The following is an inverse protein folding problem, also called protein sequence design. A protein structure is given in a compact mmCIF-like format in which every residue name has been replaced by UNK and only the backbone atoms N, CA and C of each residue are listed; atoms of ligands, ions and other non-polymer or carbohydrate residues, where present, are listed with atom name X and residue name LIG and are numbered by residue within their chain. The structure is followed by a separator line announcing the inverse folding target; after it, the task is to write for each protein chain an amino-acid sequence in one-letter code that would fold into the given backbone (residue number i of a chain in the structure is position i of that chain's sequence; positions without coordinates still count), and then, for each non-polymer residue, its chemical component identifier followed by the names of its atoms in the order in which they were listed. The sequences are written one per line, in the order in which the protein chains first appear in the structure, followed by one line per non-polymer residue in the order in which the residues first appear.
data_IF_868516289459
#
_entry.id   IF_868516289459
#
_cell.length_a   1.000
_cell.length_b   1.000
_cell.length_c   1.000
_cell.angle_alpha   90.00
_cell.angle_beta   90.00
_cell.angle_gamma   90.00
#
_symmetry.space_group_name_H-M   'P 1'
#
loop_
_entity.id
_entity.type
_entity.pdbx_description
1 polymer ?
#
# COMPACT_ATOMS: atom_id res chain seq x y z
N UNK A 1 4.87 31.82 -58.84
CA UNK A 1 6.00 31.02 -57.73
C UNK A 1 6.08 31.37 -56.12
N UNK A 2 4.93 31.43 -55.79
CA UNK A 2 4.72 31.92 -54.28
C UNK A 2 4.09 30.60 -53.50
N UNK A 3 3.30 29.60 -54.18
CA UNK A 3 2.70 28.27 -53.41
C UNK A 3 3.58 27.46 -52.61
N UNK A 4 4.28 27.47 -52.77
CA UNK A 4 5.78 26.60 -52.28
C UNK A 4 5.99 26.69 -50.67
N UNK A 5 5.76 28.10 -50.67
CA UNK A 5 6.38 27.86 -48.77
C UNK A 5 5.48 27.91 -47.93
N UNK A 6 3.85 27.92 -47.92
CA UNK A 6 3.10 27.94 -46.86
C UNK A 6 2.79 26.11 -47.00
N UNK A 7 2.99 25.28 -47.74
CA UNK A 7 3.16 23.75 -47.52
C UNK A 7 4.25 23.44 -46.77
N UNK A 8 5.60 23.93 -46.42
CA UNK A 8 6.31 23.74 -45.39
C UNK A 8 6.53 24.70 -44.27
N UNK A 9 5.34 25.32 -43.79
CA UNK A 9 5.12 25.62 -42.85
C UNK A 9 4.36 24.63 -41.65
N UNK A 10 3.78 23.94 -42.46
CA UNK A 10 2.50 23.11 -41.59
C UNK A 10 3.04 21.67 -40.88
N UNK A 11 4.41 21.29 -41.59
CA UNK A 11 4.98 19.66 -40.96
C UNK A 11 5.55 20.80 -39.92
N UNK A 12 6.41 21.71 -39.64
CA UNK A 12 6.52 21.80 -38.15
C UNK A 12 5.38 22.50 -36.87
N UNK A 13 4.85 22.95 -37.48
CA UNK A 13 3.54 23.18 -36.82
C UNK A 13 3.02 21.82 -36.08
N UNK A 14 2.24 21.02 -36.92
CA UNK A 14 1.93 19.58 -36.35
C UNK A 14 2.95 18.80 -35.64
N UNK A 15 4.49 18.67 -35.91
CA UNK A 15 5.52 18.31 -35.24
C UNK A 15 5.44 18.79 -33.69
N UNK A 16 5.29 20.38 -33.88
CA UNK A 16 5.40 21.30 -32.26
C UNK A 16 4.45 20.45 -31.56
N UNK A 17 2.97 20.32 -32.27
CA UNK A 17 1.43 19.94 -31.75
C UNK A 17 1.75 18.36 -30.89
N UNK A 18 2.22 17.54 -31.79
CA UNK A 18 2.70 16.25 -31.54
C UNK A 18 3.99 16.06 -30.73
N UNK A 19 5.01 16.93 -30.42
CA UNK A 19 5.49 16.84 -29.24
C UNK A 19 4.99 17.55 -27.93
N UNK A 20 4.34 18.85 -28.13
CA UNK A 20 3.49 19.41 -26.58
C UNK A 20 2.73 18.29 -26.16
N UNK A 21 1.47 17.73 -27.51
CA UNK A 21 1.06 16.70 -26.61
C UNK A 21 1.66 15.57 -26.15
N UNK A 22 2.37 14.85 -26.41
CA UNK A 22 3.08 13.48 -26.45
C UNK A 22 3.91 13.84 -24.33
N UNK A 23 3.95 15.57 -24.63
CA UNK A 23 4.72 15.65 -23.19
C UNK A 23 3.74 16.20 -22.16
N UNK A 24 2.37 16.74 -22.35
CA UNK A 24 1.58 16.82 -21.62
C UNK A 24 0.24 15.01 -21.37
N UNK A 25 0.88 14.37 -22.34
CA UNK A 25 0.96 12.66 -22.21
C UNK A 25 1.70 11.97 -21.20
N UNK A 26 2.65 12.33 -20.82
CA UNK A 26 4.06 11.80 -20.24
C UNK A 26 3.80 11.88 -18.97
N UNK A 27 3.39 13.97 -18.61
CA UNK A 27 3.12 13.87 -17.10
C UNK A 27 1.39 13.56 -16.83
N UNK A 28 0.61 13.51 -17.40
CA UNK A 28 -0.95 13.11 -16.92
C UNK A 28 -0.07 11.38 -16.55
N UNK A 29 0.48 10.49 -17.85
CA UNK A 29 0.38 9.15 -17.38
C UNK A 29 1.97 8.89 -16.53
N UNK A 30 2.40 9.87 -15.83
CA UNK A 30 3.16 9.65 -14.49
C UNK A 30 2.92 8.79 -13.41
N UNK A 31 3.27 7.24 -13.81
CA UNK A 31 3.18 6.52 -12.80
C UNK A 31 4.01 7.05 -11.16
N UNK A 32 2.69 7.16 -10.33
CA UNK A 32 3.51 7.51 -8.95
C UNK A 32 5.08 6.26 -8.70
N UNK A 33 5.95 6.94 -8.29
CA UNK A 33 6.76 5.89 -8.18
C UNK A 33 6.14 4.63 -6.66
N UNK A 34 6.70 3.84 -6.73
CA UNK A 34 6.52 2.65 -5.39
C UNK A 34 6.54 3.62 -4.09
N UNK A 35 7.19 4.42 -3.90
CA UNK A 35 7.27 5.13 -2.66
C UNK A 35 5.92 6.06 -1.99
N UNK A 36 5.75 6.75 -3.38
CA UNK A 36 4.83 7.79 -3.37
C UNK A 36 3.46 6.94 -3.30
N UNK A 37 3.22 5.86 -4.15
CA UNK A 37 2.14 5.11 -4.33
C UNK A 37 1.55 4.47 -2.91
N UNK A 38 2.59 3.90 -2.23
CA UNK A 38 2.37 3.28 -0.95
C UNK A 38 2.09 4.39 0.12
N UNK A 39 2.95 5.35 -0.14
CA UNK A 39 2.85 6.81 1.12
C UNK A 39 1.47 7.42 1.17
N UNK A 40 0.65 7.20 -0.88
CA UNK A 40 -0.81 7.16 -0.80
C UNK A 40 -1.77 6.67 0.18
N UNK A 41 -1.56 5.17 -0.13
CA UNK A 41 -1.82 4.02 0.20
C UNK A 41 -2.21 4.17 1.85
N UNK A 42 -0.44 4.38 2.53
CA UNK A 42 -0.99 4.54 3.92
C UNK A 42 -1.54 5.63 5.07
N UNK A 43 -1.66 6.77 3.79
CA UNK A 43 -2.24 7.98 4.51
C UNK A 43 -3.32 7.82 4.47
N UNK A 44 -3.87 6.92 2.95
CA UNK A 44 -5.34 6.35 3.12
C UNK A 44 -5.75 5.46 3.72
N UNK A 45 -5.13 4.22 4.38
CA UNK A 45 -5.55 3.53 6.01
C UNK A 45 -5.54 4.29 6.76
N UNK A 46 -4.67 5.23 7.13
CA UNK A 46 -4.58 5.85 8.05
C UNK A 46 -6.26 7.06 8.72
N UNK A 47 -6.78 7.25 7.67
CA UNK A 47 -8.03 8.24 7.84
C UNK A 47 -8.77 7.32 7.56
N UNK A 48 -8.93 6.23 7.77
CA UNK A 48 -9.72 5.03 8.00
C UNK A 48 -10.22 4.93 9.38
N UNK A 49 -8.80 5.38 10.22
CA UNK A 49 -8.97 4.71 11.66
C UNK A 49 -9.76 5.19 12.69
N UNK A 50 -10.61 5.29 13.78
CA UNK A 50 -10.69 5.61 14.87
C UNK A 50 -9.52 6.41 15.46
N UNK A 51 -9.57 7.51 16.42
CA UNK A 51 -8.47 8.04 17.23
C UNK A 51 -7.98 6.62 17.92
N UNK A 52 -8.78 5.76 18.99
CA UNK A 52 -8.19 4.79 19.34
C UNK A 52 -7.52 3.70 18.30
N UNK A 53 -7.81 3.53 17.11
CA UNK A 53 -7.26 2.41 16.80
C UNK A 53 -5.75 3.58 16.19
N UNK A 54 -5.71 4.61 15.86
CA UNK A 54 -4.70 5.14 15.32
C UNK A 54 -3.65 4.80 16.18
N UNK A 55 -3.67 5.38 17.68
CA UNK A 55 -2.74 4.86 19.00
C UNK A 55 -2.33 3.21 19.25
N UNK A 56 -3.03 2.34 18.27
CA UNK A 56 -2.56 1.20 18.35
C UNK A 56 -1.86 0.73 17.30
N UNK A 57 -2.07 1.63 16.12
CA UNK A 57 -1.29 1.20 14.64
C UNK A 57 -0.48 2.02 14.61
N UNK A 58 -0.64 3.60 15.28
CA UNK A 58 0.84 4.08 14.30
C UNK A 58 1.80 4.10 15.88
N UNK A 59 3.13 4.24 15.38
CA UNK A 59 4.18 4.14 16.18
C UNK A 59 5.21 5.61 16.38
N UNK A 60 6.44 6.17 16.83
CA UNK A 60 7.17 6.88 16.82
C UNK A 60 8.16 6.55 15.60
N UNK A 61 8.27 6.70 14.08
CA UNK A 61 9.56 6.35 13.57
C UNK A 61 10.50 5.69 14.05
N UNK A 62 11.60 6.40 14.80
CA UNK A 62 12.69 5.41 15.75
C UNK A 62 12.17 4.75 16.94
N UNK A 63 10.93 4.39 17.28
CA UNK A 63 11.01 3.11 18.01
C UNK A 63 11.45 2.36 18.02
N UNK A 64 12.25 1.59 19.16
CA UNK A 64 13.32 0.41 19.01
C UNK A 64 12.36 -1.06 19.01
N UNK A 65 10.52 -1.01 18.78
CA UNK A 65 9.78 -1.74 18.18
C UNK A 65 9.85 -2.17 16.62
N UNK A 66 10.37 -1.20 16.08
CA UNK A 66 10.60 -1.09 14.69
C UNK A 66 11.17 -2.15 14.11
N UNK A 67 12.62 -3.00 14.87
CA UNK A 67 13.16 -3.39 14.44
C UNK A 67 13.12 -4.88 15.05
N UNK A 68 11.95 -4.62 15.85
CA UNK A 68 11.51 -6.18 17.18
C UNK A 68 10.38 -6.71 16.63
N UNK A 69 11.19 -7.13 15.54
CA UNK A 69 10.85 -8.69 14.69
C UNK A 69 11.00 -10.11 15.44
N UNK A 70 9.88 -10.83 15.25
CA UNK A 70 10.45 -12.16 15.64
C UNK A 70 9.67 -13.77 14.76
N UNK A 71 10.47 -14.44 14.52
CA UNK A 71 9.93 -15.63 13.68
C UNK A 71 8.90 -16.47 14.44
N UNK A 72 8.84 -16.77 16.02
CA UNK A 72 8.44 -17.35 16.86
C UNK A 72 7.16 -16.74 17.31
N UNK A 73 6.14 -17.80 17.93
CA UNK A 73 5.12 -18.20 18.11
C UNK A 73 5.01 -16.84 18.79
N UNK A 74 4.03 -15.57 18.99
CA UNK A 74 3.31 -15.13 20.10
C UNK A 74 1.85 -14.44 20.46
N UNK A 75 1.70 -14.64 21.43
CA UNK A 75 0.05 -14.24 22.19
C UNK A 75 -0.03 -12.96 21.35
N UNK A 76 0.26 -12.13 21.39
CA UNK A 76 0.15 -10.68 20.75
C UNK A 76 1.10 -10.33 19.77
N UNK A 77 0.57 -9.34 18.89
CA UNK A 77 2.23 -8.67 18.02
C UNK A 77 1.57 -6.71 18.01
N UNK A 78 2.63 -6.21 18.02
CA UNK A 78 2.57 -4.41 17.75
C UNK A 78 1.80 -4.83 16.65
N UNK A 79 0.64 -3.23 16.24
CA UNK A 79 0.22 -2.50 15.51
C UNK A 79 -1.43 -3.30 15.94
N UNK A 80 -2.30 -2.68 14.76
CA UNK A 80 -3.44 -2.86 14.75
C UNK A 80 -3.98 -4.49 14.12
N UNK A 81 -4.51 -5.23 14.58
CA UNK A 81 -5.10 -6.66 14.23
C UNK A 81 -5.84 -6.16 13.08
N UNK A 82 -5.79 -6.97 12.06
CA UNK A 82 -6.96 -6.76 11.02
C UNK A 82 -8.48 -7.34 11.68
N UNK A 83 -8.71 -8.46 12.46
CA UNK A 83 -9.94 -8.77 13.24
C UNK A 83 -10.71 -7.71 13.70
N UNK A 84 -10.28 -6.49 14.42
CA UNK A 84 -10.61 -5.76 14.46
C UNK A 84 -11.06 -4.35 13.78
N UNK A 85 -11.02 -4.21 12.62
CA UNK A 85 -11.03 -3.42 11.58
C UNK A 85 -12.44 -3.75 10.74
N UNK A 86 -13.13 -2.71 10.59
CA UNK A 86 -13.83 -2.72 9.99
C UNK A 86 -13.88 -3.22 8.32
N UNK A 87 -14.91 -3.32 7.66
CA UNK A 87 -14.64 -3.94 5.98
C UNK A 87 -13.68 -3.01 5.21
N UNK A 88 -13.99 -1.79 5.81
CA UNK A 88 -13.64 -0.32 4.64
C UNK A 88 -12.22 -0.33 5.37
N UNK A 89 -11.75 -0.18 6.61
CA UNK A 89 -10.05 -0.59 7.14
C UNK A 89 -9.25 -1.41 6.56
N UNK A 90 -10.50 -2.66 6.14
CA UNK A 90 -9.53 -3.88 5.63
C UNK A 90 -9.19 -3.66 4.32
N UNK A 91 -10.00 -2.71 3.47
CA UNK A 91 -9.96 -2.56 1.87
C UNK A 91 -8.73 -1.80 1.86
N UNK A 92 -8.33 -0.59 2.67
CA UNK A 92 -7.57 0.56 2.67
C UNK A 92 -6.12 -0.29 3.44
N UNK A 93 -6.37 -1.34 4.23
CA UNK A 93 -4.89 -2.02 4.86
C UNK A 93 -4.68 -3.22 3.65
N UNK A 94 -5.32 -3.72 2.96
CA UNK A 94 -5.01 -4.35 1.67
C UNK A 94 -4.71 -3.51 0.55
N UNK A 95 -4.47 -2.55 0.38
CA UNK A 95 -4.68 -1.61 -0.78
C UNK A 95 -2.82 -1.47 0.06
N UNK A 96 -2.93 -1.04 1.14
CA UNK A 96 -1.30 -0.15 1.59
C UNK A 96 -0.83 -1.76 1.98
N UNK A 97 -0.87 -2.66 2.08
CA UNK A 97 0.18 -4.03 1.49
C UNK A 97 0.25 -4.51 0.24
N UNK A 98 -1.12 -4.46 -0.75
CA UNK A 98 -0.38 -4.29 -2.45
C UNK A 98 0.34 -3.44 -2.80
N UNK A 99 0.54 -2.21 -2.26
CA UNK A 99 1.59 -1.36 -2.45
C UNK A 99 2.63 -1.68 -2.39
N UNK A 100 3.27 -2.45 -1.19
CA UNK A 100 4.61 -2.55 -0.66
C UNK A 100 4.94 -3.61 -1.11
N UNK A 101 3.77 -4.69 -2.54
CA UNK A 101 4.79 -5.93 -2.49
C UNK A 101 4.62 -5.74 -4.01
N UNK A 102 4.81 -6.73 -5.16
CA UNK A 102 4.77 -6.79 -6.25
C UNK A 102 3.15 -7.87 -6.08
N UNK A 103 2.98 -7.75 -7.46
CA UNK A 103 1.21 -8.93 -7.41
C UNK A 103 0.96 -9.84 -6.79
N UNK A 104 2.60 -10.58 -7.13
CA UNK A 104 2.88 -12.29 -6.97
C UNK A 104 3.04 -12.00 -5.51
N UNK A 105 3.88 -11.35 -5.01
CA UNK A 105 4.26 -11.32 -3.19
C UNK A 105 3.10 -10.89 -2.73
N UNK A 106 2.09 -9.73 -3.00
CA UNK A 106 0.72 -9.63 -2.79
C UNK A 106 -0.03 -10.51 -2.30
N UNK A 107 -0.42 -11.75 -3.44
CA UNK A 107 -1.12 -12.79 -3.50
C UNK A 107 -0.31 -14.12 -3.13
N UNK A 108 1.00 -14.01 -2.51
CA UNK A 108 1.40 -15.19 -1.82
C UNK A 108 1.05 -14.83 -0.39
N UNK A 109 1.23 -13.90 -0.06
CA UNK A 109 0.70 -13.31 1.63
C UNK A 109 -0.59 -13.05 1.74
N UNK A 110 -1.43 -12.95 0.85
CA UNK A 110 -3.17 -13.22 1.03
C UNK A 110 -3.49 -14.39 1.37
N UNK A 111 -3.07 -15.25 0.42
CA UNK A 111 -3.26 -16.89 0.56
C UNK A 111 -2.47 -17.68 1.74
N UNK A 112 -1.87 -17.26 2.30
CA UNK A 112 -1.12 -17.41 3.92
C UNK A 112 -2.47 -17.45 4.35
N UNK A 113 -2.74 -15.94 5.01
CA UNK A 113 -3.44 -15.58 5.47
C UNK A 113 -4.65 -16.42 5.53
N UNK A 114 -5.34 -16.68 4.28
CA UNK A 114 -6.47 -17.61 4.02
C UNK A 114 -6.43 -19.37 4.52
N UNK A 115 -5.20 -19.52 4.55
CA UNK A 115 -4.60 -20.75 4.70
C UNK A 115 -4.93 -21.12 6.36
N UNK A 116 -4.85 -20.01 7.11
CA UNK A 116 -4.95 -20.21 8.68
C UNK A 116 -6.57 -20.96 8.73
N UNK A 117 -7.60 -20.86 8.17
CA UNK A 117 -8.62 -21.76 8.33
C UNK A 117 -9.00 -22.64 7.57
N UNK A 118 -7.85 -23.20 6.99
CA UNK A 118 -7.61 -24.76 6.41
C UNK A 118 -6.88 -25.74 7.32
N UNK A 119 -5.45 -24.86 7.88
CA UNK A 119 -4.87 -25.21 8.89
C UNK A 119 -5.91 -25.51 10.20
N UNK A 120 -6.88 -24.54 10.58
CA UNK A 120 -7.18 -25.06 12.14
C UNK A 120 -8.39 -25.89 11.81
N UNK A 121 -8.70 -26.33 10.29
CA UNK A 121 -9.57 -27.74 10.25
C UNK A 121 -9.01 -28.47 10.43
N UNK A 122 -7.86 -28.81 9.81
CA UNK A 122 -6.83 -29.63 9.88
C UNK A 122 -6.44 -30.20 10.86
N UNK A 123 -6.24 -29.06 12.11
CA UNK A 123 -5.88 -29.25 13.62
C UNK A 123 -6.94 -29.57 14.33
N UNK A 124 -8.32 -30.17 13.94
CA UNK A 124 -9.44 -30.18 14.62
C UNK A 124 -9.68 -29.29 15.69
N UNK A 125 -9.27 -28.06 15.71
CA UNK A 125 -9.65 -26.76 16.75
C UNK A 125 -9.35 -27.27 17.54
N UNK A 126 -8.03 -27.97 18.14
CA UNK A 126 -7.27 -28.53 19.24
C UNK A 126 -6.17 -27.60 19.27
N UNK A 127 -5.93 -26.48 18.82
CA UNK A 127 -5.01 -25.77 19.03
C UNK A 127 -5.18 -24.66 19.83
N UNK A 128 -4.23 -24.08 20.32
CA UNK A 128 -4.59 -22.57 20.81
C UNK A 128 -5.64 -21.71 19.77
N UNK A 129 -6.47 -20.91 20.25
CA UNK A 129 -7.37 -20.28 19.06
C UNK A 129 -6.88 -19.23 18.09
N UNK A 130 -5.47 -19.65 17.93
CA UNK A 130 -4.53 -18.32 16.91
C UNK A 130 -4.57 -18.97 15.27
N UNK A 131 -5.33 -19.94 14.97
CA UNK A 131 -5.53 -19.77 13.39
C UNK A 131 -6.56 -19.45 12.85
N UNK A 132 -6.60 -17.88 12.49
CA UNK A 132 -7.45 -17.07 12.47
C UNK A 132 -7.05 -15.87 10.86
N UNK A 133 -7.41 -16.18 9.97
CA UNK A 133 -7.04 -15.09 9.22
C UNK A 133 -6.63 -13.76 9.03
N UNK A 134 -7.18 -13.37 10.35
CA UNK A 134 -7.95 -12.11 10.66
C UNK A 134 -6.50 -11.83 11.78
N UNK A 135 -5.61 -12.59 12.23
CA UNK A 135 -4.78 -12.46 13.18
C UNK A 135 -3.25 -12.41 12.73
N UNK A 136 -3.54 -10.98 11.42
CA UNK A 136 -2.76 -10.40 11.15
C UNK A 136 -2.55 -8.86 11.30
N UNK A 137 -1.38 -7.83 11.24
CA UNK A 137 -1.19 -7.10 11.78
C UNK A 137 -1.12 -5.79 11.27
N UNK A 138 -1.40 -4.71 11.32
CA UNK A 138 -0.26 -3.71 10.64
C UNK A 138 0.00 -2.33 11.62
N UNK A 139 1.51 -1.93 11.63
CA UNK A 139 1.54 -1.11 12.29
C UNK A 139 2.40 -0.07 11.09
N UNK A 140 2.43 1.07 11.64
CA UNK A 140 3.13 2.20 10.85
C UNK A 140 3.92 2.89 12.00
N UNK A 141 5.06 3.20 11.28
CA UNK A 141 6.44 3.43 12.12
C UNK A 141 6.07 5.24 11.46
N UNK A 142 5.83 6.23 12.10
CA UNK A 142 6.26 7.76 11.38
C UNK A 142 4.44 7.88 11.07
N UNK A 143 4.06 9.06 10.42
CA UNK A 143 3.38 9.36 9.87
C UNK A 143 2.83 9.77 8.32
N UNK A 144 2.15 8.99 7.50
CA UNK A 144 2.56 8.62 6.19
C UNK A 144 1.35 9.81 5.77
N UNK A 145 0.99 10.43 6.36
CA UNK A 145 0.18 12.22 5.91
C UNK A 145 1.02 13.36 5.92
N UNK A 146 2.07 13.22 7.09
CA UNK A 146 3.00 14.17 6.99
C UNK A 146 4.03 14.12 6.03
N UNK A 147 4.93 15.12 6.96
CA UNK A 147 6.01 15.38 6.29
C UNK A 147 7.26 14.64 6.65
N UNK A 148 8.16 13.92 6.07
CA UNK A 148 9.25 13.14 6.97
C UNK A 148 9.14 11.45 6.62
N UNK A 149 10.08 10.64 7.30
CA UNK A 149 10.67 9.44 6.80
C UNK A 149 9.27 8.02 7.55
N UNK A 150 8.36 7.42 7.16
CA UNK A 150 7.89 6.37 7.48
C UNK A 150 8.04 5.35 7.30
N UNK A 151 7.39 3.90 8.41
CA UNK A 151 7.52 2.53 7.78
C UNK A 151 6.42 1.76 7.68
N UNK A 152 6.17 0.94 7.25
CA UNK A 152 5.11 0.05 7.53
C UNK A 152 6.05 -1.32 8.13
#
# INVERSE_FOLDING_TARGET
MSYLRLRNLRLPLVALVLVAGSAIGLTYYRQLSPGEAMTSAGAGFVKTLTDEQKMTALMPYDSEKRVDWHFIPKDERKGLQVKYMSDEQRTAAHQLLRSALSEVGYSKATRIMQLESLLNELEGGKGRNIRDPHRYYFTLFGNPEGEGKWGL
#
